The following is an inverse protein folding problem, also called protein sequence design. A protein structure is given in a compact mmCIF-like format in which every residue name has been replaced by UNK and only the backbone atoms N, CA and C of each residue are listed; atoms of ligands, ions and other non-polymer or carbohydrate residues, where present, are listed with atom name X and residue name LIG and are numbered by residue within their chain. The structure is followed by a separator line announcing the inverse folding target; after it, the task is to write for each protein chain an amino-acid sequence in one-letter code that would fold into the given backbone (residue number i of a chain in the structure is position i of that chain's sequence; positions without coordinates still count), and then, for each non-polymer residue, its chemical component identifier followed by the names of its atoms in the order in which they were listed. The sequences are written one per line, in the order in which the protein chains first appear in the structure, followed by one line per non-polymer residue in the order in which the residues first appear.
data_IF_953659554372
#
_entry.id   IF_953659554372
#
_cell.length_a   1.000
_cell.length_b   1.000
_cell.length_c   1.000
_cell.angle_alpha   90.00
_cell.angle_beta   90.00
_cell.angle_gamma   90.00
#
_symmetry.space_group_name_H-M   'P 1'
#
loop_
_entity.id
_entity.type
_entity.pdbx_description
1 polymer ?
#
# COMPACT_ATOMS: atom_id res chain seq x y z
N UNK A 1 -29.90 8.65 -23.40
CA UNK A 1 -28.62 8.32 -24.31
C UNK A 1 -28.17 6.98 -23.49
N UNK A 2 -27.64 5.91 -23.95
CA UNK A 2 -26.92 4.71 -23.59
C UNK A 2 -25.92 5.40 -22.91
N UNK A 3 -25.60 4.32 -21.71
CA UNK A 3 -24.77 4.21 -20.69
C UNK A 3 -22.99 4.50 -21.48
N UNK A 4 -22.98 3.54 -22.54
CA UNK A 4 -21.68 3.23 -23.21
C UNK A 4 -21.10 4.13 -24.02
N UNK A 5 -22.74 5.74 -24.78
CA UNK A 5 -22.28 6.49 -25.11
C UNK A 5 -21.82 7.85 -24.08
N UNK A 6 -22.10 7.95 -23.47
CA UNK A 6 -21.94 8.85 -22.48
C UNK A 6 -20.87 8.48 -21.85
N UNK A 7 -20.31 7.05 -21.28
CA UNK A 7 -19.05 6.34 -21.19
C UNK A 7 -18.04 7.00 -22.54
N UNK A 8 -18.41 6.69 -23.79
CA UNK A 8 -17.07 7.29 -24.49
C UNK A 8 -17.25 8.39 -24.61
N UNK A 9 -18.02 9.37 -24.72
CA UNK A 9 -17.89 10.93 -24.47
C UNK A 9 -17.15 11.51 -22.81
N UNK A 10 -17.15 10.85 -21.94
CA UNK A 10 -16.30 10.69 -21.03
C UNK A 10 -14.69 10.52 -21.35
N UNK A 11 -14.83 9.20 -22.01
CA UNK A 11 -13.37 9.00 -22.11
C UNK A 11 -12.70 10.03 -23.29
N UNK A 12 -13.17 10.94 -24.41
CA UNK A 12 -13.06 11.16 -25.46
C UNK A 12 -12.55 13.16 -25.01
N UNK A 13 -13.08 13.08 -23.52
CA UNK A 13 -12.74 14.51 -22.90
C UNK A 13 -11.82 14.02 -21.69
N UNK A 14 -12.03 13.29 -21.44
CA UNK A 14 -10.78 12.86 -20.01
C UNK A 14 -9.23 12.38 -20.41
N UNK A 15 -9.46 11.49 -21.70
CA UNK A 15 -8.28 10.56 -22.01
C UNK A 15 -8.76 8.92 -21.79
N UNK A 16 -8.10 8.05 -22.52
CA UNK A 16 -8.40 6.69 -21.86
C UNK A 16 -7.69 6.38 -21.15
N UNK A 17 -6.59 6.86 -20.81
CA UNK A 17 -5.55 7.01 -19.17
C UNK A 17 -6.14 6.90 -17.99
N UNK A 18 -7.72 7.74 -18.16
CA UNK A 18 -9.11 7.34 -16.74
C UNK A 18 -9.07 5.95 -16.69
N UNK A 19 -9.14 5.42 -17.48
CA UNK A 19 -9.18 3.52 -16.75
C UNK A 19 -7.68 2.80 -16.31
N UNK A 20 -6.89 3.60 -15.99
CA UNK A 20 -5.59 3.06 -15.58
C UNK A 20 -5.70 3.23 -13.91
N UNK A 21 -6.79 3.89 -13.94
CA UNK A 21 -6.71 4.24 -12.20
C UNK A 21 -8.21 4.49 -11.66
N UNK A 22 -8.51 2.95 -11.38
CA UNK A 22 -9.87 3.29 -10.39
C UNK A 22 -10.87 3.72 -9.26
N UNK A 23 -9.95 4.68 -9.10
CA UNK A 23 -10.16 5.62 -7.85
C UNK A 23 -10.33 6.78 -8.91
N UNK A 24 -9.45 7.80 -10.00
CA UNK A 24 -10.08 8.74 -11.01
C UNK A 24 -10.85 8.17 -11.69
N UNK A 25 -11.19 7.09 -12.32
CA UNK A 25 -12.58 6.60 -12.78
C UNK A 25 -13.58 6.85 -11.98
N UNK A 26 -13.32 6.78 -11.17
CA UNK A 26 -14.89 6.68 -10.48
C UNK A 26 -15.14 8.21 -9.83
N UNK A 27 -14.60 8.83 -9.60
CA UNK A 27 -14.64 10.35 -9.48
C UNK A 27 -15.58 10.96 -10.85
N UNK A 28 -14.60 10.63 -11.97
CA UNK A 28 -15.07 11.09 -13.24
C UNK A 28 -16.64 10.48 -13.46
N UNK A 29 -17.30 9.06 -13.05
CA UNK A 29 -18.17 8.61 -13.47
C UNK A 29 -19.14 9.46 -12.37
N UNK A 30 -18.59 10.15 -11.53
CA UNK A 30 -19.94 10.91 -10.09
C UNK A 30 -19.83 12.26 -10.96
N UNK A 31 -18.70 12.99 -11.24
CA UNK A 31 -18.88 14.26 -11.78
C UNK A 31 -19.48 14.64 -13.21
N UNK A 32 -19.30 13.40 -13.94
CA UNK A 32 -19.77 13.12 -15.20
C UNK A 32 -21.28 12.87 -15.78
N UNK A 33 -21.56 11.73 -15.05
CA UNK A 33 -22.93 11.12 -15.48
C UNK A 33 -24.26 11.55 -14.25
N UNK A 34 -25.43 12.18 -14.72
CA UNK A 34 -26.77 12.32 -13.78
C UNK A 34 -26.79 11.24 -13.37
N UNK A 35 -27.24 11.68 -12.07
CA UNK A 35 -27.41 10.59 -11.22
C UNK A 35 -28.48 9.72 -11.25
N UNK A 36 -29.10 9.99 -11.99
CA UNK A 36 -30.42 9.02 -12.90
C UNK A 36 -29.97 8.16 -13.65
N UNK A 37 -28.52 8.03 -14.63
CA UNK A 37 -28.09 7.57 -15.82
C UNK A 37 -28.15 6.09 -15.13
N UNK A 38 -27.23 5.62 -13.94
CA UNK A 38 -26.84 4.57 -13.56
C UNK A 38 -27.18 4.76 -12.16
N UNK A 39 -27.48 2.87 -11.91
CA UNK A 39 -27.38 3.14 -10.18
C UNK A 39 -25.91 2.58 -10.00
N UNK A 40 -25.89 3.33 -8.27
CA UNK A 40 -24.60 2.93 -7.69
C UNK A 40 -23.95 1.80 -7.91
N UNK A 41 -24.71 0.91 -7.94
CA UNK A 41 -24.65 -0.60 -7.91
C UNK A 41 -23.92 -0.92 -9.39
N UNK A 42 -24.59 -0.54 -10.56
CA UNK A 42 -24.02 -0.12 -11.85
C UNK A 42 -22.21 0.57 -11.61
N UNK A 43 -22.23 1.66 -11.34
CA UNK A 43 -21.33 2.67 -11.29
C UNK A 43 -19.87 2.01 -10.64
N UNK A 44 -20.51 1.32 -9.36
CA UNK A 44 -19.50 0.39 -8.71
C UNK A 44 -19.09 -0.73 -9.27
N UNK A 45 -19.77 -1.36 -9.93
CA UNK A 45 -19.19 -2.79 -11.06
C UNK A 45 -18.56 -2.02 -12.14
N UNK A 46 -18.80 -1.05 -12.55
CA UNK A 46 -17.75 -0.33 -13.99
C UNK A 46 -16.51 0.11 -13.11
N UNK A 47 -16.06 0.50 -11.84
CA UNK A 47 -15.12 0.87 -11.30
C UNK A 47 -14.42 0.07 -10.64
N UNK A 48 -15.08 -2.15 -10.18
CA UNK A 48 -13.85 -2.97 -9.86
C UNK A 48 -13.81 -3.33 -11.41
N UNK A 49 -13.78 -2.82 -12.41
CA UNK A 49 -13.72 -3.93 -13.51
C UNK A 49 -12.30 -3.02 -13.76
N UNK A 50 -12.34 -1.86 -13.65
CA UNK A 50 -10.97 -1.36 -14.26
C UNK A 50 -9.89 -1.14 -12.50
N UNK A 51 -10.56 -1.33 -11.26
CA UNK A 51 -9.55 -1.99 -10.69
C UNK A 51 -8.76 -3.07 -10.28
N UNK A 52 -9.65 -4.17 -11.13
CA UNK A 52 -9.08 -5.41 -10.85
C UNK A 52 -8.35 -5.50 -12.80
N UNK A 53 -8.12 -4.75 -13.30
CA UNK A 53 -7.19 -4.93 -14.37
C UNK A 53 -8.32 -5.32 -15.64
N UNK A 54 -9.82 -5.70 -15.56
CA UNK A 54 -10.58 -6.44 -16.79
C UNK A 54 -10.08 -5.96 -17.58
N UNK A 55 -9.82 -4.31 -17.97
CA UNK A 55 -9.55 -3.70 -19.73
C UNK A 55 -8.67 -4.69 -19.77
N UNK A 56 -7.56 -3.86 -19.37
CA UNK A 56 -6.03 -4.50 -19.89
C UNK A 56 -6.35 -5.53 -20.49
N UNK A 57 -6.68 -6.54 -19.08
CA UNK A 57 -6.71 -8.12 -20.10
C UNK A 57 -7.77 -8.36 -21.08
N UNK A 58 -8.60 -7.46 -21.37
CA UNK A 58 -9.78 -7.56 -22.53
C UNK A 58 -8.81 -7.08 -23.76
N UNK A 59 -8.16 -5.69 -23.60
CA UNK A 59 -7.18 -5.13 -25.04
C UNK A 59 -6.13 -6.20 -25.23
N UNK A 60 -5.34 -7.02 -23.89
CA UNK A 60 -4.45 -7.70 -24.44
C UNK A 60 -4.91 -8.96 -25.04
N UNK A 61 -6.04 -9.40 -25.05
CA UNK A 61 -5.89 -10.85 -25.35
C UNK A 61 -6.76 -10.53 -26.80
N UNK A 62 -7.37 -8.71 -27.10
CA UNK A 62 -7.68 -8.52 -28.43
C UNK A 62 -6.54 -8.16 -29.20
N UNK A 63 -5.49 -7.85 -28.64
CA UNK A 63 -4.33 -7.60 -29.56
C UNK A 63 -3.10 -8.62 -29.73
N UNK A 64 -3.58 -10.04 -29.06
CA UNK A 64 -3.49 -11.06 -29.45
C UNK A 64 -3.97 -11.83 -30.34
N UNK A 65 -5.32 -11.15 -31.55
CA UNK A 65 -5.64 -11.51 -31.83
C UNK A 65 -7.13 -12.88 -31.89
N UNK A 66 -7.39 -12.49 -30.20
CA UNK A 66 -9.11 -13.44 -29.49
C UNK A 66 -9.93 -12.23 -29.70
N UNK A 67 -10.87 -13.28 -30.72
CA UNK A 67 -12.01 -12.63 -31.21
C UNK A 67 -12.77 -11.82 -29.68
N UNK A 68 -13.35 -10.48 -30.17
CA UNK A 68 -13.98 -10.09 -28.85
C UNK A 68 -14.60 -10.68 -27.83
N UNK A 69 -15.81 -11.18 -28.81
CA UNK A 69 -16.65 -12.11 -27.90
C UNK A 69 -16.41 -12.57 -26.71
N UNK A 70 -15.21 -13.11 -27.57
CA UNK A 70 -14.53 -14.61 -26.33
C UNK A 70 -13.73 -13.73 -25.20
N UNK A 71 -12.20 -12.43 -25.45
CA UNK A 71 -12.33 -12.08 -25.08
C UNK A 71 -12.68 -11.22 -23.78
N UNK A 72 -14.15 -10.90 -24.20
CA UNK A 72 -15.18 -10.09 -22.87
C UNK A 72 -15.61 -11.31 -22.42
N UNK A 73 -16.03 -12.52 -22.89
CA UNK A 73 -16.42 -13.98 -21.26
C UNK A 73 -15.18 -13.77 -20.74
N UNK A 74 -13.79 -13.99 -21.50
CA UNK A 74 -12.84 -14.39 -20.65
C UNK A 74 -12.27 -13.48 -19.21
N UNK A 75 -12.30 -12.16 -19.79
CA UNK A 75 -12.08 -10.70 -18.54
C UNK A 75 -13.15 -10.92 -17.94
N UNK A 76 -14.83 -11.10 -18.24
CA UNK A 76 -15.58 -10.74 -17.64
C UNK A 76 -15.70 -12.16 -16.49
N UNK A 77 -15.41 -13.13 -16.89
CA UNK A 77 -15.21 -14.55 -16.31
C UNK A 77 -14.63 -13.91 -15.17
N UNK A 78 -13.19 -13.76 -15.48
CA UNK A 78 -12.37 -13.61 -14.19
C UNK A 78 -12.20 -12.11 -13.39
N UNK A 79 -12.94 -11.02 -13.93
CA UNK A 79 -14.11 -10.16 -12.54
C UNK A 79 -14.94 -10.69 -11.79
N UNK A 80 -15.69 -11.62 -12.47
CA UNK A 80 -16.39 -12.05 -11.82
C UNK A 80 -15.92 -12.89 -10.42
N UNK A 81 -14.98 -13.89 -10.55
CA UNK A 81 -14.14 -14.60 -10.03
C UNK A 81 -13.27 -13.80 -8.75
N UNK A 82 -12.60 -12.53 -9.43
CA UNK A 82 -12.25 -11.65 -8.45
C UNK A 82 -12.86 -11.10 -7.61
N UNK A 83 -13.76 -10.64 -8.06
CA UNK A 83 -15.30 -10.27 -6.78
C UNK A 83 -15.76 -11.06 -5.88
N UNK A 84 -15.37 -12.18 -6.41
CA UNK A 84 -15.99 -13.47 -5.98
C UNK A 84 -18.07 -13.44 -5.88
N UNK A 85 -18.44 -13.37 -7.13
CA UNK A 85 -19.22 -12.67 -7.68
C UNK A 85 -20.24 -14.90 -8.10
N UNK A 86 -21.15 -14.79 -7.23
CA UNK A 86 -21.84 -16.51 -8.00
C UNK A 86 -22.41 -15.85 -9.89
N UNK A 87 -22.82 -14.93 -10.10
CA UNK A 87 -23.22 -14.91 -11.03
C UNK A 87 -22.03 -13.97 -12.64
N UNK A 88 -22.00 -14.55 -13.63
CA UNK A 88 -20.77 -13.55 -14.59
C UNK A 88 -21.78 -12.80 -15.50
N UNK A 89 -23.00 -12.87 -15.43
CA UNK A 89 -23.32 -11.69 -16.46
C UNK A 89 -23.20 -10.80 -16.09
N UNK A 90 -23.31 -10.14 -15.12
CA UNK A 90 -23.22 -8.70 -14.86
C UNK A 90 -21.30 -8.29 -15.15
N UNK A 91 -20.71 -8.79 -14.59
CA UNK A 91 -19.30 -9.01 -14.66
C UNK A 91 -18.87 -8.50 -16.36
N UNK A 92 -19.19 -9.33 -17.04
CA UNK A 92 -19.13 -9.88 -18.85
C UNK A 92 -19.95 -8.24 -19.66
N UNK A 93 -20.81 -7.88 -18.98
CA UNK A 93 -21.64 -6.91 -19.39
C UNK A 93 -20.77 -5.39 -19.00
N UNK A 94 -20.59 -5.28 -17.80
CA UNK A 94 -19.34 -3.95 -17.46
C UNK A 94 -18.17 -4.04 -18.20
N UNK A 95 -17.55 -5.43 -18.55
CA UNK A 95 -16.33 -5.34 -19.20
C UNK A 95 -16.26 -5.18 -20.93
N UNK A 96 -17.59 -5.44 -21.68
CA UNK A 96 -18.32 -5.44 -22.72
C UNK A 96 -18.59 -3.69 -22.83
N UNK A 97 -19.13 -3.19 -21.75
CA UNK A 97 -19.51 -1.56 -22.18
C UNK A 97 -18.44 -0.85 -21.90
N UNK A 98 -17.25 -1.10 -21.53
CA UNK A 98 -16.09 -0.55 -21.30
C UNK A 98 -15.56 -0.35 -22.30
N UNK A 99 -15.42 -1.72 -23.38
CA UNK A 99 -14.56 -2.28 -24.38
C UNK A 99 -15.25 -1.62 -25.76
N UNK A 100 -16.21 -1.15 -25.30
CA UNK A 100 -17.25 -0.08 -26.96
C UNK A 100 -16.58 1.18 -26.25
N UNK A 101 -17.00 1.31 -25.19
CA UNK A 101 -16.52 3.10 -24.89
C UNK A 101 -14.98 3.11 -25.26
N UNK A 102 -14.03 2.52 -25.26
CA UNK A 102 -12.54 2.39 -25.82
C UNK A 102 -12.26 2.01 -27.59
N UNK A 103 -13.73 1.38 -28.01
CA UNK A 103 -13.85 0.98 -29.53
C UNK A 103 -13.31 -0.09 -29.54
N UNK A 104 -12.62 -0.80 -28.90
CA UNK A 104 -12.06 -2.49 -29.26
C UNK A 104 -13.35 -3.32 -29.38
N UNK A 105 -14.37 -3.01 -28.95
CA UNK A 105 -15.75 -3.99 -28.76
C UNK A 105 -16.57 -3.16 -29.60
N UNK A 106 -17.00 -4.26 -30.62
CA UNK A 106 -18.18 -3.94 -31.12
C UNK A 106 -19.64 -3.88 -30.44
N UNK A 107 -20.70 -3.03 -30.87
CA UNK A 107 -21.86 -2.72 -29.90
C UNK A 107 -23.07 -3.94 -29.79
N UNK A 108 -22.58 -4.98 -31.20
CA UNK A 108 -23.22 -6.45 -31.27
C UNK A 108 -22.88 -7.40 -30.24
N UNK A 109 -21.85 -7.25 -29.44
CA UNK A 109 -21.07 -8.09 -28.22
C UNK A 109 -21.72 -7.60 -26.72
N UNK A 110 -22.05 -5.98 -27.04
CA UNK A 110 -22.21 -5.51 -25.90
C UNK A 110 -24.19 -5.89 -25.84
N UNK A 111 -24.73 -5.91 -26.76
CA UNK A 111 -25.97 -6.34 -26.95
C UNK A 111 -26.48 -7.49 -26.25
N UNK A 112 -25.76 -8.37 -26.80
CA UNK A 112 -25.37 -9.73 -26.77
C UNK A 112 -25.41 -10.21 -25.30
N UNK A 113 -24.77 -8.97 -24.35
CA UNK A 113 -24.68 -9.07 -22.69
C UNK A 113 -25.72 -9.11 -22.06
N UNK A 114 -26.31 -9.63 -21.18
CA UNK A 114 -27.45 -9.34 -20.08
C UNK A 114 -26.84 -7.97 -19.01
N UNK A 115 -27.69 -6.79 -19.39
CA UNK A 115 -27.59 -5.64 -18.35
C UNK A 115 -27.92 -6.36 -16.67
N UNK A 116 -26.79 -5.75 -15.88
CA UNK A 116 -27.79 -5.93 -14.58
C UNK A 116 -28.79 -5.34 -14.39
N UNK A 117 -29.88 -6.14 -13.61
CA UNK A 117 -31.12 -5.85 -13.14
C UNK A 117 -30.82 -4.20 -12.29
N UNK A 118 -31.49 -3.52 -12.88
CA UNK A 118 -31.47 -2.34 -12.26
C UNK A 118 -32.35 -2.73 -11.16
N UNK A 119 -31.74 -2.90 -9.72
CA UNK A 119 -32.82 -3.03 -8.38
C UNK A 119 -33.51 -1.57 -8.01
N UNK A 120 -34.16 -1.74 -9.01
CA UNK A 120 -35.89 -1.05 -8.33
C UNK A 120 -35.62 -1.05 -7.30
N UNK A 121 -34.66 0.08 -6.48
CA UNK A 121 -35.36 0.03 -4.62
C UNK A 121 -36.95 -0.56 -4.53
N UNK A 122 -37.28 -1.19 -4.55
CA UNK A 122 -38.65 -1.59 -3.63
C UNK A 122 -39.25 -0.15 -2.99
N UNK A 123 -40.30 0.72 -3.84
CA UNK A 123 -40.82 1.99 -3.08
C UNK A 123 -41.20 1.50 -1.76
N UNK A 124 -41.14 1.60 -0.71
CA UNK A 124 -41.67 0.99 0.28
C UNK A 124 -43.06 1.58 0.25
N UNK A 125 -43.80 0.63 0.48
CA UNK A 125 -45.68 0.35 0.00
C UNK A 125 -45.74 1.44 1.38
N UNK A 126 -46.85 2.66 1.02
CA UNK A 126 -47.42 3.40 1.20
C UNK A 126 -47.82 3.03 2.57
N UNK A 127 -46.59 3.91 3.73
CA UNK A 127 -46.96 3.42 5.02
C UNK A 127 -48.87 3.14 5.50
N UNK A 128 -49.17 2.53 6.22
CA UNK A 128 -50.61 2.72 6.70
C UNK A 128 -51.12 3.71 7.48
N UNK A 129 -52.00 4.68 7.13
CA UNK A 129 -52.14 5.31 8.12
C UNK A 129 -51.96 5.60 9.69
N UNK A 130 -50.35 5.95 10.31
CA UNK A 130 -50.64 6.16 11.37
C UNK A 130 -51.98 6.26 12.45
N UNK A 131 -51.77 5.39 13.35
CA UNK A 131 -53.12 5.47 14.43
C UNK A 131 -52.93 6.68 15.07
N UNK A 132 -54.10 7.88 15.13
CA UNK A 132 -53.68 9.30 15.78
C UNK A 132 -53.54 9.10 17.27
N UNK A 133 -52.67 9.70 17.73
CA UNK A 133 -52.27 9.76 19.38
C UNK A 133 -53.09 10.76 20.04
N UNK A 134 -53.10 10.62 21.21
CA UNK A 134 -54.42 11.91 21.81
C UNK A 134 -53.48 12.69 22.25
N UNK A 135 -54.11 13.70 22.51
CA UNK A 135 -53.35 15.00 22.76
C UNK A 135 -52.51 15.11 24.18
N UNK A 136 -51.00 15.80 24.30
CA UNK A 136 -50.46 15.83 25.70
C UNK A 136 -51.19 15.97 26.77
N UNK A 137 -50.92 15.21 27.98
CA UNK A 137 -51.33 15.61 29.48
C UNK A 137 -50.47 16.87 29.88
N UNK A 138 -50.86 17.46 30.51
CA UNK A 138 -50.16 18.36 31.83
C UNK A 138 -49.11 17.82 32.42
N UNK A 139 -48.32 18.61 32.46
CA UNK A 139 -47.06 18.36 33.34
C UNK A 139 -47.33 18.23 35.15
N UNK A 140 -47.29 17.32 35.69
CA UNK A 140 -47.52 16.83 37.14
C UNK A 140 -45.83 16.98 37.79
N UNK A 141 -46.29 17.57 39.45
CA UNK A 141 -44.88 17.91 39.98
C UNK A 141 -44.07 16.64 40.30
N UNK A 142 -42.53 17.23 39.81
CA UNK A 142 -41.71 16.13 40.23
C UNK A 142 -41.46 15.39 42.16
N UNK A 143 -41.79 13.70 42.41
CA UNK A 143 -41.67 13.74 43.79
C UNK A 143 -40.45 12.96 43.56
N UNK A 144 -39.80 13.19 44.39
CA UNK A 144 -38.79 12.70 44.80
C UNK A 144 -38.30 11.58 44.47
N UNK A 145 -37.17 10.95 43.82
CA UNK A 145 -36.34 9.64 43.41
C UNK A 145 -36.43 8.64 44.42
N UNK A 146 -36.98 7.60 45.06
CA UNK A 146 -36.87 6.31 45.45
C UNK A 146 -35.44 5.88 46.14
N UNK A 147 -34.94 5.88 47.36
CA UNK A 147 -34.34 5.34 47.45
C UNK A 147 -33.86 3.76 47.02
N UNK A 148 -32.49 3.95 46.84
CA UNK A 148 -31.62 2.77 45.83
C UNK A 148 -31.65 1.27 46.68
N UNK A 149 -32.27 0.25 45.83
CA UNK A 149 -32.39 -0.82 46.98
C UNK A 149 -30.59 -1.28 46.71
N UNK A 150 -30.67 -2.17 48.39
CA UNK A 150 -29.27 -2.39 48.75
C UNK A 150 -28.33 -3.56 47.37
N UNK A 151 -27.16 -3.41 46.84
CA UNK A 151 -26.96 -4.14 46.01
C UNK A 151 -26.59 -5.93 46.23
N UNK A 152 -27.00 -6.77 45.39
CA UNK A 152 -26.94 -8.18 45.80
C UNK A 152 -25.26 -8.76 45.92
N UNK A 153 -24.88 -9.68 46.47
CA UNK A 153 -23.62 -10.45 46.13
C UNK A 153 -23.50 -10.95 45.26
N UNK A 154 -22.02 -10.56 44.95
CA UNK A 154 -21.61 -11.84 43.20
C UNK A 154 -21.92 -13.15 43.27
N UNK A 155 -22.72 -13.82 42.31
CA UNK A 155 -23.33 -15.16 42.52
C UNK A 155 -21.56 -15.80 41.74
N UNK A 156 -21.20 -17.06 42.73
CA UNK A 156 -19.88 -17.48 41.82
C UNK A 156 -20.68 -18.58 40.68
N UNK A 157 -19.95 -18.05 39.72
CA UNK A 157 -20.38 -19.62 38.72
C UNK A 157 -19.74 -20.76 38.74
N UNK A 158 -20.41 -21.78 38.08
CA UNK A 158 -19.74 -22.82 38.21
C UNK A 158 -18.40 -23.04 37.58
N UNK A 159 -17.55 -24.23 38.38
CA UNK A 159 -16.15 -24.12 37.75
C UNK A 159 -15.64 -24.65 36.20
N UNK A 160 -15.08 -24.25 35.81
CA UNK A 160 -14.49 -24.67 33.94
C UNK A 160 -14.09 -26.30 33.78
N UNK A 161 -14.52 -26.75 32.55
CA UNK A 161 -14.46 -27.96 32.18
C UNK A 161 -12.90 -28.17 32.30
N UNK A 162 -11.80 -29.27 32.33
CA UNK A 162 -10.91 -29.76 32.31
C UNK A 162 -10.57 -30.20 30.73
N UNK A 163 -9.54 -28.69 30.33
CA UNK A 163 -9.15 -28.79 28.84
C UNK A 163 -8.88 -30.26 28.23
N UNK A 164 -9.63 -30.94 27.26
CA UNK A 164 -8.61 -31.98 26.44
C UNK A 164 -7.35 -32.20 26.50
N UNK A 165 -6.51 -34.00 26.67
CA UNK A 165 -5.14 -33.66 26.38
C UNK A 165 -5.18 -33.71 24.85
N UNK A 166 -3.57 -32.74 24.92
CA UNK A 166 -3.03 -32.44 23.75
C UNK A 166 -2.02 -34.01 23.19
N UNK A 167 -2.77 -34.21 22.37
CA UNK A 167 -1.58 -35.17 21.06
C UNK A 167 -0.57 -35.14 20.80
N UNK A 168 0.22 -35.89 21.27
CA UNK A 168 1.71 -35.66 20.54
C UNK A 168 1.83 -35.69 18.81
N UNK A 169 1.35 -34.28 18.63
CA UNK A 169 1.90 -34.12 17.01
C UNK A 169 3.05 -33.32 16.72
N UNK A 170 4.01 -33.15 17.97
CA UNK A 170 5.10 -32.93 17.38
C UNK A 170 6.42 -33.52 16.82
N UNK A 171 5.85 -34.79 17.09
CA UNK A 171 6.85 -36.04 16.88
C UNK A 171 6.79 -36.32 15.06
N UNK A 172 5.94 -36.16 14.71
CA UNK A 172 5.90 -36.64 13.26
C UNK A 172 6.24 -35.08 12.00
N UNK A 173 6.05 -33.86 13.01
CA UNK A 173 6.87 -32.64 12.39
C UNK A 173 8.62 -32.74 12.38
N UNK A 174 9.21 -33.43 13.39
CA UNK A 174 10.35 -33.34 13.55
C UNK A 174 10.91 -34.09 12.51
N UNK A 175 9.98 -35.77 12.40
CA UNK A 175 10.64 -36.48 11.55
C UNK A 175 10.45 -36.21 10.22
N UNK A 176 9.39 -35.25 9.61
CA UNK A 176 9.45 -34.85 8.24
C UNK A 176 10.27 -33.57 7.72
N UNK A 177 10.88 -33.04 8.72
CA UNK A 177 12.24 -31.82 8.61
C UNK A 177 13.47 -32.58 8.86
N UNK A 178 13.86 -33.66 9.21
CA UNK A 178 14.84 -34.58 9.65
C UNK A 178 14.85 -34.88 7.98
N UNK A 179 13.73 -35.39 7.42
CA UNK A 179 13.90 -36.04 6.45
C UNK A 179 14.31 -35.09 5.23
N UNK A 180 13.94 -33.95 4.97
CA UNK A 180 14.32 -32.88 4.05
C UNK A 180 15.37 -32.37 4.39
N UNK A 181 15.73 -32.29 5.31
CA UNK A 181 17.39 -32.04 5.56
C UNK A 181 18.33 -33.23 5.24
N UNK A 182 17.87 -34.42 5.53
CA UNK A 182 19.16 -35.43 4.32
C UNK A 182 18.83 -35.36 3.06
N UNK A 183 17.95 -34.84 2.48
CA UNK A 183 18.04 -35.33 1.14
C UNK A 183 18.56 -33.52 0.64
N UNK A 184 18.04 -32.58 0.92
CA UNK A 184 19.02 -31.09 0.68
C UNK A 184 19.96 -30.79 0.91
N UNK A 185 20.32 -31.81 2.19
CA UNK A 185 22.04 -31.38 2.40
C UNK A 185 23.02 -32.53 1.67
N UNK A 186 22.61 -33.57 1.17
CA UNK A 186 23.23 -34.51 0.26
C UNK A 186 23.43 -34.27 -0.93
N UNK A 187 22.55 -32.85 -1.60
CA UNK A 187 22.89 -32.37 -3.26
C UNK A 187 23.98 -31.47 -3.31
N UNK A 188 24.33 -30.56 -2.25
CA UNK A 188 25.57 -29.74 -2.25
C UNK A 188 26.65 -30.14 -2.02
N UNK A 189 26.85 -31.44 -1.09
CA UNK A 189 28.01 -32.23 -0.94
C UNK A 189 28.54 -32.31 -2.69
N UNK A 190 27.93 -32.93 -2.81
CA UNK A 190 28.58 -33.84 -4.62
C UNK A 190 28.88 -33.20 -5.39
N UNK A 191 28.49 -31.45 -5.63
CA UNK A 191 29.10 -30.59 -6.50
C UNK A 191 29.98 -29.58 -6.92
N UNK A 192 30.56 -29.56 -4.91
CA UNK A 192 31.93 -29.08 -4.60
C UNK A 192 32.84 -29.87 -4.50
N UNK A 193 33.11 -31.23 -4.90
CA UNK A 193 33.85 -32.27 -4.88
C UNK A 193 34.72 -32.83 -6.37
N UNK A 194 33.91 -32.22 -7.22
CA UNK A 194 34.11 -32.54 -8.88
C UNK A 194 34.97 -31.48 -9.59
N UNK A 195 35.57 -30.20 -8.41
CA UNK A 195 36.13 -29.03 -9.78
C UNK A 195 37.91 -29.24 -9.00
N UNK A 196 38.55 -30.08 -9.20
CA UNK A 196 39.97 -29.72 -9.06
C UNK A 196 40.74 -30.65 -10.04
N UNK A 197 41.23 -29.85 -11.55
CA UNK A 197 42.29 -30.18 -11.94
C UNK A 197 43.39 -28.86 -12.72
N UNK A 198 44.43 -28.86 -12.42
CA UNK A 198 45.17 -28.19 -12.92
C UNK A 198 45.98 -28.23 -13.82
N UNK A 199 46.80 -26.39 -14.32
CA UNK A 199 47.69 -26.33 -15.57
C UNK A 199 48.53 -25.55 -15.37
N UNK A 200 49.67 -25.20 -15.33
CA UNK A 200 50.26 -24.17 -14.77
C UNK A 200 51.38 -23.72 -16.55
N UNK A 201 52.39 -22.48 -16.53
CA UNK A 201 52.83 -22.26 -16.98
C UNK A 201 52.50 -21.66 -18.66
N UNK A 202 52.72 -20.56 -18.95
CA UNK A 202 54.26 -19.61 -19.81
C UNK A 202 54.45 -18.06 -19.31
N UNK A 203 55.60 -17.42 -19.55
CA UNK A 203 55.99 -16.32 -19.23
C UNK A 203 56.34 -16.11 -20.99
N UNK A 204 55.70 -14.57 -21.48
CA UNK A 204 56.61 -13.59 -22.20
C UNK A 204 57.31 -13.81 -23.28
N UNK A 205 57.59 -12.49 -24.39
CA UNK A 205 56.81 -11.64 -24.40
C UNK A 205 56.42 -11.29 -26.19
N UNK A 206 55.95 -10.02 -26.31
CA UNK A 206 56.65 -9.27 -27.55
C UNK A 206 56.23 -9.75 -28.61
N UNK A 207 55.09 -9.34 -29.55
CA UNK A 207 54.82 -8.63 -30.91
C UNK A 207 54.21 -7.46 -31.16
N UNK A 208 54.59 -6.60 -31.93
CA UNK A 208 54.00 -5.28 -32.66
C UNK A 208 53.37 -5.78 -33.78
N UNK A 209 51.71 -5.32 -34.17
CA UNK A 209 51.30 -4.83 -35.33
C UNK A 209 50.39 -5.66 -35.91
N UNK A 210 49.60 -5.21 -36.84
CA UNK A 210 48.91 -3.97 -37.11
C UNK A 210 47.54 -3.94 -37.36
N UNK A 211 47.19 -2.10 -36.96
CA UNK A 211 45.89 -1.45 -36.84
C UNK A 211 45.24 -2.44 -38.65
N UNK A 212 44.25 -3.26 -37.96
CA UNK A 212 43.09 -3.35 -39.10
C UNK A 212 41.76 -2.26 -38.61
N UNK A 213 40.86 -1.56 -39.58
CA UNK A 213 40.20 -0.94 -39.00
C UNK A 213 38.99 -1.84 -39.71
N UNK A 214 38.57 -2.40 -38.28
CA UNK A 214 36.89 -2.82 -38.83
C UNK A 214 35.52 -1.77 -38.83
N UNK A 215 34.62 -1.74 -39.36
CA UNK A 215 33.88 -0.71 -39.37
C UNK A 215 32.84 -0.84 -37.81
N UNK A 216 33.08 -0.40 -36.89
CA UNK A 216 32.33 0.06 -35.96
C UNK A 216 30.84 0.51 -36.47
N UNK A 217 30.13 -1.06 -35.67
CA UNK A 217 28.81 -0.60 -36.63
C UNK A 217 28.19 -0.46 -34.62
N UNK A 218 27.51 0.93 -34.97
CA UNK A 218 26.82 1.64 -34.45
C UNK A 218 25.74 1.36 -33.61
N UNK A 219 25.80 0.76 -32.43
CA UNK A 219 24.69 -0.22 -31.97
C UNK A 219 24.33 1.36 -31.00
N UNK A 220 22.54 1.78 -31.23
CA UNK A 220 22.10 2.72 -30.32
C UNK A 220 22.70 1.99 -28.80
N UNK A 221 23.58 3.25 -28.28
CA UNK A 221 23.88 3.19 -27.51
C UNK A 221 22.82 4.05 -26.35
N UNK A 222 21.85 3.48 -25.92
CA UNK A 222 20.56 4.11 -25.55
C UNK A 222 21.36 4.47 -23.91
N UNK A 223 22.11 5.67 -23.60
CA UNK A 223 22.85 6.16 -22.50
C UNK A 223 20.87 6.32 -21.81
N UNK A 224 20.81 5.59 -20.64
CA UNK A 224 20.32 5.39 -19.54
C UNK A 224 21.36 6.53 -18.81
N UNK A 225 21.15 7.77 -19.13
CA UNK A 225 21.20 8.55 -18.28
C UNK A 225 20.08 8.34 -17.04
N UNK A 226 19.88 8.39 -15.86
CA UNK A 226 19.55 7.90 -14.47
C UNK A 226 18.80 9.44 -14.68
N UNK A 227 17.62 10.39 -15.99
CA UNK A 227 17.25 11.54 -15.55
C UNK A 227 16.55 11.14 -14.35
N UNK A 228 17.05 11.51 -13.15
CA UNK A 228 16.02 11.85 -12.04
C UNK A 228 14.73 12.47 -12.66
N UNK A 229 13.76 11.89 -12.42
CA UNK A 229 12.15 12.13 -12.93
C UNK A 229 12.15 14.28 -13.05
N UNK A 230 11.40 14.84 -13.38
CA UNK A 230 11.28 16.29 -13.79
C UNK A 230 10.38 16.37 -12.12
N UNK A 231 10.55 17.52 -11.81
CA UNK A 231 9.84 17.81 -10.49
C UNK A 231 8.05 18.02 -10.38
N UNK A 232 7.65 17.85 -11.98
CA UNK A 232 6.77 18.26 -12.04
C UNK A 232 5.66 17.13 -12.52
N UNK A 233 6.61 15.55 -11.87
CA UNK A 233 5.41 14.45 -12.47
C UNK A 233 5.16 13.94 -10.90
N UNK A 234 4.16 13.77 -10.80
CA UNK A 234 3.94 12.91 -9.59
C UNK A 234 3.35 11.68 -9.73
N UNK A 235 3.21 11.35 -10.80
CA UNK A 235 2.98 9.98 -11.33
C UNK A 235 4.21 9.36 -11.81
N UNK A 236 5.25 10.00 -12.18
CA UNK A 236 6.56 9.34 -12.40
C UNK A 236 6.90 9.35 -10.68
N UNK A 237 6.99 9.67 -9.72
CA UNK A 237 7.62 9.97 -8.38
C UNK A 237 6.65 8.75 -7.99
N UNK A 238 5.34 8.45 -8.30
CA UNK A 238 4.84 7.04 -7.55
C UNK A 238 5.31 6.27 -8.45
N UNK A 239 5.59 5.80 -9.87
CA UNK A 239 5.84 4.77 -10.27
C UNK A 239 7.62 4.32 -9.72
N UNK A 240 8.49 5.40 -9.72
CA UNK A 240 9.90 4.93 -8.57
C UNK A 240 9.67 4.89 -7.49
N UNK A 241 8.62 4.95 -6.66
CA UNK A 241 8.93 4.81 -5.69
C UNK A 241 8.09 3.01 -5.48
N UNK A 242 7.34 2.73 -6.46
CA UNK A 242 6.53 1.49 -6.52
C UNK A 242 7.54 0.57 -6.71
N UNK A 243 8.70 1.12 -7.84
CA UNK A 243 9.70 -0.01 -8.43
C UNK A 243 10.88 0.16 -7.38
N UNK A 244 10.82 0.96 -7.06
CA UNK A 244 12.29 0.94 -5.56
C UNK A 244 11.59 0.26 -4.34
N UNK A 245 10.17 -0.21 -4.20
CA UNK A 245 10.03 -1.05 -3.22
C UNK A 245 10.26 -2.71 -3.96
N UNK A 246 9.82 -2.83 -5.03
CA UNK A 246 9.46 -4.00 -6.31
C UNK A 246 11.13 -4.40 -6.69
N UNK A 247 11.72 -3.57 -5.79
CA UNK A 247 13.13 -4.21 -5.91
C UNK A 247 14.12 -4.59 -4.98
N UNK A 248 13.79 -3.46 -4.00
CA UNK A 248 13.91 -3.41 -2.37
C UNK A 248 13.29 -4.80 -1.67
N UNK A 249 11.99 -5.41 -1.99
CA UNK A 249 11.35 -6.54 -1.29
C UNK A 249 11.05 -7.41 -2.41
N UNK A 250 12.35 -8.39 -2.95
CA UNK A 250 12.06 -9.83 -3.34
C UNK A 250 10.54 -10.09 -3.57
N UNK A 251 9.57 -10.79 -3.93
CA UNK A 251 8.12 -11.22 -3.37
C UNK A 251 7.04 -10.20 -2.44
N UNK A 252 7.49 -8.47 -3.26
CA UNK A 252 7.09 -7.69 -2.55
C UNK A 252 5.27 -7.98 -4.05
N UNK A 253 4.28 -7.54 -3.32
CA UNK A 253 3.04 -7.26 -4.23
C UNK A 253 2.46 -6.68 -3.78
N UNK A 254 1.90 -6.21 -4.69
CA UNK A 254 0.61 -4.57 -4.81
C UNK A 254 1.06 -3.66 -4.32
N UNK A 255 2.17 -2.92 -4.39
CA UNK A 255 2.89 -2.01 -3.66
C UNK A 255 1.70 -0.66 -3.79
N UNK A 256 1.06 0.23 -2.42
CA UNK A 256 0.60 1.32 -2.75
C UNK A 256 1.22 2.21 -2.35
N UNK A 257 1.31 3.46 -3.15
CA UNK A 257 2.19 4.71 -2.93
C UNK A 257 0.74 5.59 -2.45
N UNK A 258 1.43 6.44 -1.29
CA UNK A 258 0.59 7.54 -0.71
C UNK A 258 1.52 8.55 -0.72
N UNK A 259 0.88 9.90 -0.79
CA UNK A 259 1.75 10.91 -0.57
C UNK A 259 1.23 12.01 0.29
N UNK A 260 1.60 12.89 0.96
CA UNK A 260 1.51 13.80 2.34
C UNK A 260 1.91 15.04 2.22
N UNK A 261 0.96 16.19 2.67
CA UNK A 261 1.62 17.35 3.27
C UNK A 261 2.20 17.58 4.45
N UNK A 262 3.18 18.06 4.65
CA UNK A 262 3.62 18.08 6.29
C UNK A 262 2.41 19.54 7.21
N UNK A 263 2.18 19.84 6.25
CA UNK A 263 1.46 20.80 6.61
C UNK A 263 -0.01 20.67 7.66
N UNK A 264 -0.16 21.40 8.53
CA UNK A 264 -1.44 21.35 9.54
C UNK A 264 -2.61 22.22 8.67
N UNK A 265 -2.26 22.90 7.91
CA UNK A 265 -3.84 23.39 7.33
C UNK A 265 -5.07 22.48 7.31
N UNK A 266 -6.27 22.90 7.61
CA UNK A 266 -7.55 22.08 7.93
C UNK A 266 -7.94 21.18 6.96
N UNK A 267 -7.24 22.16 5.55
CA UNK A 267 -7.62 20.94 4.14
C UNK A 267 -6.15 19.80 3.97
N UNK A 268 -5.42 19.87 4.53
CA UNK A 268 -4.71 18.76 4.83
C UNK A 268 -4.45 17.87 5.96
N UNK A 269 -5.13 18.14 6.92
CA UNK A 269 -5.81 16.78 7.67
C UNK A 269 -7.24 16.41 7.52
N UNK A 270 -6.82 15.02 8.45
CA UNK A 270 -8.39 14.19 8.34
C UNK A 270 -8.25 13.58 9.71
N UNK A 271 -9.47 14.13 10.71
CA UNK A 271 -9.58 13.51 11.97
C UNK A 271 -7.80 13.88 12.81
N UNK A 272 -7.53 15.06 12.89
CA UNK A 272 -6.08 15.39 13.30
C UNK A 272 -4.99 14.70 12.62
N UNK A 273 -4.77 14.03 11.76
CA UNK A 273 -3.39 13.81 11.11
C UNK A 273 -3.75 14.28 9.55
N UNK A 274 -2.25 14.07 9.33
CA UNK A 274 -1.94 14.87 7.97
C UNK A 274 -2.49 13.64 7.04
N UNK A 275 -3.73 13.78 5.92
CA UNK A 275 -4.64 13.24 4.77
C UNK A 275 -3.52 12.82 3.75
N UNK A 276 -3.70 11.76 2.91
CA UNK A 276 -3.54 10.96 2.30
C UNK A 276 -3.86 12.22 0.94
N UNK A 277 -2.60 12.93 0.05
CA UNK A 277 -3.61 13.75 -0.91
C UNK A 277 -3.87 13.03 -2.05
N UNK A 278 -4.91 13.45 -2.88
CA UNK A 278 -5.30 12.86 -4.23
C UNK A 278 -4.41 13.05 -5.40
N UNK A 279 -4.18 11.99 -5.87
CA UNK A 279 -3.72 12.29 -7.34
C UNK A 279 -3.20 13.66 -7.67
N UNK A 280 -4.48 14.20 -7.86
CA UNK A 280 -4.35 15.83 -8.75
C UNK A 280 -3.65 16.85 -7.35
N UNK A 281 -3.08 16.55 -6.24
CA UNK A 281 -2.97 16.93 -5.18
C UNK A 281 -1.19 16.90 -4.96
N UNK A 282 -0.94 15.60 -5.53
CA UNK A 282 0.26 15.06 -4.85
C UNK A 282 1.43 16.09 -5.65
N UNK A 283 1.60 17.01 -6.73
CA UNK A 283 2.09 18.18 -6.94
C UNK A 283 2.83 19.05 -5.81
N UNK A 284 2.03 18.50 -4.03
CA UNK A 284 2.19 19.37 -3.17
C UNK A 284 2.74 18.67 -1.91
N UNK A 285 2.83 17.27 -2.30
CA UNK A 285 3.61 16.45 -1.28
C UNK A 285 5.01 16.74 -1.13
N UNK A 286 5.29 16.76 0.49
CA UNK A 286 6.50 16.91 0.94
C UNK A 286 6.78 15.26 1.88
N UNK A 287 5.99 14.34 1.59
CA UNK A 287 6.13 12.91 2.36
C UNK A 287 5.84 11.93 1.09
N UNK A 288 6.96 10.97 0.60
CA UNK A 288 5.33 10.21 -0.14
C UNK A 288 5.96 8.40 0.72
N UNK A 289 4.94 7.71 0.54
CA UNK A 289 5.23 6.37 0.97
C UNK A 289 4.58 5.16 0.04
N UNK A 290 5.42 4.26 0.06
CA UNK A 290 5.20 2.74 -0.48
C UNK A 290 4.89 2.09 0.29
N UNK A 291 4.11 1.00 0.72
CA UNK A 291 3.36 0.15 1.58
C UNK A 291 3.55 -1.25 0.76
N UNK A 292 4.16 -2.17 0.92
CA UNK A 292 3.71 -4.07 0.19
C UNK A 292 4.06 -4.64 1.57
N UNK A 293 3.39 -5.70 0.79
CA UNK A 293 2.92 -7.01 1.76
C UNK A 293 4.09 -8.39 1.01
N UNK A 294 4.71 -9.07 2.11
CA UNK A 294 5.28 -10.18 1.97
C UNK A 294 4.73 -11.05 2.78
N UNK A 295 4.01 -12.53 2.26
CA UNK A 295 3.07 -13.28 3.42
C UNK A 295 2.58 -12.21 4.49
N UNK A 296 2.91 -12.67 5.43
CA UNK A 296 2.55 -11.65 6.56
C UNK A 296 2.88 -10.84 7.06
N UNK A 297 4.04 -9.99 6.17
CA UNK A 297 5.05 -8.98 6.68
C UNK A 297 4.30 -8.01 6.05
N UNK A 298 4.26 -6.62 6.45
CA UNK A 298 4.21 -5.37 5.65
C UNK A 298 5.47 -4.71 5.74
N UNK A 299 5.56 -4.30 4.43
CA UNK A 299 7.12 -3.45 4.31
C UNK A 299 7.09 -1.88 3.81
N UNK A 300 7.15 -0.83 4.26
CA UNK A 300 6.96 0.07 4.36
C UNK A 300 8.83 1.05 3.62
N UNK A 301 8.80 2.05 3.04
CA UNK A 301 9.14 2.91 2.45
C UNK A 301 9.05 4.42 2.49
N UNK A 302 9.71 5.49 3.29
CA UNK A 302 9.39 6.22 3.50
C UNK A 302 10.12 7.47 3.04
N UNK A 303 9.92 8.85 1.83
CA UNK A 303 10.89 9.60 2.06
C UNK A 303 10.16 10.77 2.03
N UNK A 304 11.10 11.63 3.27
CA UNK A 304 10.35 12.88 4.08
C UNK A 304 11.05 14.02 3.51
N UNK A 305 10.76 15.28 3.19
CA UNK A 305 11.39 16.30 3.57
C UNK A 305 11.28 17.16 4.73
N UNK A 306 12.64 17.89 5.37
CA UNK A 306 12.31 18.43 5.86
C UNK A 306 12.10 19.86 6.64
N UNK A 307 10.32 20.06 7.23
CA UNK A 307 10.31 21.55 7.08
C UNK A 307 11.62 22.67 8.00
N UNK A 308 11.07 23.40 7.33
CA UNK A 308 11.82 24.87 7.63
C UNK A 308 11.95 24.92 9.26
N UNK A 309 10.78 24.69 9.84
CA UNK A 309 10.53 25.16 11.11
C UNK A 309 10.90 24.11 11.93
N UNK A 310 11.95 22.76 11.35
CA UNK A 310 12.74 21.97 12.49
C UNK A 310 11.82 20.50 12.47
N UNK A 311 10.77 20.75 12.26
CA UNK A 311 9.88 19.89 13.25
C UNK A 311 10.31 18.07 11.93
N UNK A 312 10.82 17.21 12.79
CA UNK A 312 11.16 16.29 12.51
C UNK A 312 10.76 15.47 13.02
N UNK A 313 9.94 13.94 13.15
CA UNK A 313 9.56 12.89 13.38
C UNK A 313 10.44 11.79 14.20
N UNK A 314 11.76 12.30 13.76
CA UNK A 314 12.92 11.27 14.50
C UNK A 314 14.04 11.78 14.99
N UNK A 315 14.09 13.27 15.18
CA UNK A 315 14.74 13.98 16.29
C UNK A 315 15.06 13.05 17.80
N UNK A 316 15.56 12.07 17.76
CA UNK A 316 15.86 11.52 18.81
C UNK A 316 16.90 10.35 18.72
N UNK A 317 17.56 9.94 19.55
CA UNK A 317 19.35 9.11 19.93
C UNK A 317 18.46 7.56 20.21
N UNK A 318 19.37 6.89 20.33
CA UNK A 318 18.99 5.43 21.02
C UNK A 318 19.06 5.49 22.77
N UNK A 319 19.61 6.67 22.98
CA UNK A 319 19.40 6.63 24.56
C UNK A 319 18.48 7.17 24.86
N UNK A 320 17.28 7.78 24.02
CA UNK A 320 15.99 8.75 24.20
C UNK A 320 14.87 7.06 24.49
N UNK A 321 15.37 5.99 23.26
CA UNK A 321 14.29 4.83 22.93
C UNK A 321 15.21 4.04 23.99
N UNK A 322 13.89 3.63 25.13
CA UNK A 322 13.93 2.34 26.14
C UNK A 322 13.08 1.79 26.10
N UNK A 323 13.42 0.69 27.03
CA UNK A 323 11.65 -0.61 26.75
C UNK A 323 11.27 0.09 28.06
N UNK A 324 9.98 -0.21 28.32
CA UNK A 324 9.21 0.35 29.13
C UNK A 324 7.55 0.07 29.11
N UNK A 325 7.13 -0.51 30.00
CA UNK A 325 6.01 -0.85 30.52
C UNK A 325 5.40 -2.03 29.38
N UNK A 326 4.40 -1.90 28.75
CA UNK A 326 3.97 -2.97 27.30
C UNK A 326 5.06 -2.55 25.93
N UNK A 327 5.98 -1.97 26.30
CA UNK A 327 6.78 -1.72 25.17
C UNK A 327 8.53 -2.47 25.09
N UNK A 328 8.56 -3.13 24.18
CA UNK A 328 10.11 -3.92 24.49
C UNK A 328 10.88 -2.97 23.21
N UNK A 329 11.53 -2.58 23.36
CA UNK A 329 12.37 -2.27 22.46
C UNK A 329 14.07 -2.21 22.56
N UNK A 330 14.78 -2.24 21.15
CA UNK A 330 15.98 -2.30 21.30
C UNK A 330 16.88 -1.47 19.90
N UNK A 331 17.71 -0.68 19.98
CA UNK A 331 18.24 0.80 19.52
C UNK A 331 19.64 0.43 19.15
N UNK A 332 20.06 0.46 17.99
CA UNK A 332 21.44 0.77 17.37
C UNK A 332 21.48 1.81 16.28
N UNK A 333 22.68 2.29 16.64
CA UNK A 333 23.40 3.30 15.63
C UNK A 333 24.14 2.70 14.35
N UNK A 334 23.90 3.16 13.33
CA UNK A 334 24.64 2.68 12.36
C UNK A 334 24.70 4.07 11.19
N UNK A 335 26.40 3.88 11.14
CA UNK A 335 26.80 4.96 10.04
C UNK A 335 26.41 4.52 8.81
N UNK A 336 25.61 5.83 7.97
CA UNK A 336 25.54 5.91 6.31
C UNK A 336 26.72 6.22 5.47
N UNK A 337 26.34 5.68 4.18
CA UNK A 337 27.79 6.01 3.29
C UNK A 337 28.65 7.15 3.36
N UNK A 338 27.34 8.47 3.67
CA UNK A 338 27.47 10.07 3.55
C UNK A 338 28.00 10.66 4.83
N UNK A 339 27.71 9.54 5.96
CA UNK A 339 28.71 10.13 7.77
C UNK A 339 27.23 10.52 8.51
N UNK A 340 25.99 10.59 7.57
CA UNK A 340 25.28 10.51 8.71
C UNK A 340 24.96 9.59 9.71
N UNK A 341 24.35 9.77 10.72
CA UNK A 341 23.91 8.47 11.61
C UNK A 341 22.53 7.87 11.55
N UNK A 342 22.42 6.85 10.83
CA UNK A 342 21.31 6.08 11.06
C UNK A 342 20.86 5.75 12.12
N UNK A 343 19.24 5.42 12.40
CA UNK A 343 19.05 4.63 13.78
C UNK A 343 18.25 3.72 13.23
N UNK A 344 18.76 2.44 13.51
CA UNK A 344 18.20 1.35 13.62
C UNK A 344 17.09 1.31 14.97
N UNK A 345 16.02 0.65 14.60
CA UNK A 345 15.09 -0.30 16.30
C UNK A 345 14.36 -1.07 16.01
N UNK A 346 14.28 -2.46 17.13
CA UNK A 346 13.31 -2.88 16.93
C UNK A 346 12.60 -2.40 17.63
N UNK A 347 11.13 -2.86 17.75
CA UNK A 347 9.96 -2.37 18.26
C UNK A 347 9.08 -3.57 18.69
N UNK A 348 8.39 -3.65 19.98
CA UNK A 348 7.69 -4.42 19.96
C UNK A 348 6.14 -3.52 21.09
N UNK A 349 5.19 -3.50 21.10
CA UNK A 349 3.88 -2.99 21.80
C UNK A 349 2.73 -3.57 21.80
N UNK A 350 2.87 -4.58 22.96
CA UNK A 350 1.93 -5.22 23.17
C UNK A 350 0.38 -4.53 23.26
N UNK A 351 0.26 -3.60 23.90
CA UNK A 351 -0.87 -2.51 23.64
C UNK A 351 -1.76 -2.27 22.94
N UNK A 352 -0.95 -2.04 21.36
CA UNK A 352 -1.28 -1.68 20.41
C UNK A 352 -1.27 -3.31 18.91
N UNK A 353 -0.89 -4.32 20.12
CA UNK A 353 -0.62 -5.61 18.89
C UNK A 353 0.29 -5.32 17.84
N UNK A 354 1.81 -4.41 17.98
CA UNK A 354 2.71 -4.08 16.78
C UNK A 354 3.82 -4.93 16.84
N UNK A 355 4.81 -5.33 16.26
CA UNK A 355 5.90 -5.91 15.97
C UNK A 355 6.66 -5.20 14.67
N UNK A 356 8.16 -4.40 15.23
CA UNK A 356 8.35 -4.29 14.17
C UNK A 356 10.14 -4.02 14.00
N UNK A 357 10.56 -3.74 13.31
CA UNK A 357 12.44 -3.65 12.72
C UNK A 357 12.00 -2.83 11.43
N UNK A 358 12.78 -0.78 12.13
CA UNK A 358 12.66 0.07 11.60
C UNK A 358 14.35 0.73 10.70
N UNK A 359 14.58 1.49 10.32
CA UNK A 359 15.63 2.03 9.79
C UNK A 359 15.29 3.53 9.79
N UNK A 360 15.45 4.62 10.14
CA UNK A 360 15.67 5.67 10.00
C UNK A 360 17.28 6.41 10.17
N UNK A 361 16.86 7.22 8.00
CA UNK A 361 18.06 7.65 8.27
C UNK A 361 17.90 9.13 8.05
N UNK A 362 18.08 10.06 9.62
CA UNK A 362 17.73 11.50 9.30
C UNK A 362 17.92 12.36 8.37
N UNK A 363 16.97 13.20 8.19
CA UNK A 363 17.31 14.45 7.01
C UNK A 363 18.42 15.30 7.36
N UNK A 364 18.95 15.38 6.51
CA UNK A 364 19.86 16.76 6.31
C UNK A 364 19.65 17.78 5.19
N UNK A 365 19.05 18.71 5.96
CA UNK A 365 18.89 20.27 5.74
C UNK A 365 19.81 21.20 4.71
N UNK A 366 21.10 20.44 5.15
CA UNK A 366 22.19 21.56 4.37
C UNK A 366 22.53 21.04 3.48
N UNK A 367 22.40 19.75 3.28
CA UNK A 367 22.71 19.48 1.93
C UNK A 367 21.40 18.66 0.83
N UNK A 368 20.18 18.96 1.68
CA UNK A 368 18.90 18.74 0.83
C UNK A 368 18.31 17.67 1.07
N UNK A 369 19.19 16.34 1.97
CA UNK A 369 18.77 15.64 1.97
C UNK A 369 17.50 14.64 2.69
N UNK A 370 16.47 14.21 2.34
CA UNK A 370 15.54 13.65 2.62
C UNK A 370 15.65 12.69 4.26
N UNK A 371 14.61 12.68 4.90
CA UNK A 371 14.53 11.73 5.84
C UNK A 371 14.04 10.44 4.82
N UNK A 372 14.57 9.46 5.32
CA UNK A 372 14.29 8.51 4.47
C UNK A 372 14.25 6.91 5.77
N UNK A 373 12.83 6.51 5.94
CA UNK A 373 12.40 5.70 6.77
C UNK A 373 12.72 3.89 6.15
N UNK A 374 12.79 2.93 6.45
CA UNK A 374 12.66 1.80 6.22
C UNK A 374 12.31 0.91 7.28
N UNK A 375 10.69 0.17 6.77
CA UNK A 375 10.57 -0.50 7.74
C UNK A 375 9.99 -1.98 7.53
N UNK A 376 10.06 -2.76 8.44
CA UNK A 376 9.23 -4.15 8.10
C UNK A 376 8.50 -4.73 9.75
N UNK A 377 7.21 -4.51 9.36
CA UNK A 377 6.42 -5.27 10.79
C UNK A 377 5.56 -6.82 10.08
N UNK A 378 5.02 -7.46 11.41
CA UNK A 378 4.69 -8.01 11.40
C UNK A 378 2.89 -7.67 11.78
N UNK A 379 1.90 -7.40 11.00
CA UNK A 379 0.59 -7.06 11.23
C UNK A 379 -0.48 -7.95 12.21
N UNK A 380 0.35 -8.57 12.68
CA UNK A 380 -0.51 -9.83 13.98
C UNK A 380 0.51 -10.21 14.80
N UNK A 381 1.54 -9.66 15.58
CA UNK A 381 2.78 -10.58 16.36
C UNK A 381 1.86 -11.81 17.41
N UNK A 382 2.54 -12.95 17.27
CA UNK A 382 1.95 -13.83 18.23
C UNK A 382 2.57 -13.30 19.71
N UNK A 383 1.18 -13.75 21.04
CA UNK A 383 1.07 -13.09 22.42
C UNK A 383 2.95 -13.67 22.55
N UNK A 384 3.37 -12.67 23.90
CA UNK A 384 4.60 -13.02 23.99
C UNK A 384 5.60 -13.28 23.31
N UNK A 385 6.15 -12.81 21.98
CA UNK A 385 6.97 -12.32 21.39
C UNK A 385 7.95 -11.63 21.88
N UNK A 386 9.02 -11.86 22.14
CA UNK A 386 10.58 -11.40 22.41
C UNK A 386 11.22 -10.70 21.18
N UNK A 387 11.93 -9.61 21.19
CA UNK A 387 12.69 -8.98 20.41
C UNK A 387 13.58 -10.20 19.71
N UNK A 388 14.13 -11.23 20.39
CA UNK A 388 15.18 -12.24 19.47
C UNK A 388 14.22 -12.90 18.44
N UNK A 389 12.94 -13.73 18.98
CA UNK A 389 11.72 -13.65 18.18
C UNK A 389 11.31 -13.05 16.53
N UNK A 390 11.14 -11.78 17.12
CA UNK A 390 11.28 -10.94 16.11
C UNK A 390 11.97 -10.81 15.27
N UNK A 391 13.64 -11.32 15.51
CA UNK A 391 14.72 -11.17 14.98
C UNK A 391 14.75 -11.79 14.33
N UNK A 392 14.27 -13.21 14.69
CA UNK A 392 14.25 -14.71 13.73
C UNK A 392 12.87 -14.15 12.62
N UNK A 393 11.97 -13.34 12.94
CA UNK A 393 10.92 -13.61 11.65
C UNK A 393 11.03 -12.47 10.64
N UNK A 394 11.54 -11.39 11.15
CA UNK A 394 11.66 -10.27 9.94
C UNK A 394 12.80 -10.85 9.14
N UNK A 395 12.99 -10.11 7.67
CA UNK A 395 14.18 -10.95 7.48
C UNK A 395 15.03 -9.52 6.48
N UNK A 396 14.78 -8.27 6.87
CA UNK A 396 15.27 -7.36 6.43
C UNK A 396 16.77 -6.89 7.53
N UNK A 397 17.85 -7.07 6.75
CA UNK A 397 19.00 -6.88 7.62
C UNK A 397 19.15 -5.27 7.76
N UNK A 398 20.18 -4.99 8.87
CA UNK A 398 20.27 -3.70 8.97
C UNK A 398 20.84 -3.13 7.78
N UNK A 399 22.05 -4.07 7.13
CA UNK A 399 22.30 -3.72 5.89
C UNK A 399 21.32 -3.49 4.91
N UNK A 400 20.52 -4.17 4.45
CA UNK A 400 19.48 -4.03 3.66
C UNK A 400 18.63 -3.23 3.83
N UNK A 401 18.77 -2.72 4.88
CA UNK A 401 17.16 -1.15 5.60
C UNK A 401 18.46 -0.03 5.38
N UNK A 402 19.27 0.08 5.43
CA UNK A 402 20.11 1.22 4.85
C UNK A 402 20.68 1.46 3.61
N UNK A 403 20.83 -0.07 3.14
CA UNK A 403 21.26 0.19 1.25
C UNK A 403 20.09 0.91 0.60
N UNK A 404 18.83 0.67 1.20
CA UNK A 404 17.29 0.86 0.73
C UNK A 404 17.40 2.28 1.27
N UNK A 405 17.53 2.88 2.25
CA UNK A 405 17.65 4.31 2.93
C UNK A 405 18.59 4.87 1.84
N UNK A 406 19.73 4.62 1.66
CA UNK A 406 20.29 5.21 0.71
C UNK A 406 20.44 5.01 -0.84
N UNK A 407 19.42 4.34 -1.38
CA UNK A 407 18.76 4.58 -2.46
C UNK A 407 18.94 5.81 -3.52
N UNK A 408 19.23 6.19 -4.03
CA UNK A 408 19.29 7.46 -4.50
C UNK A 408 18.19 7.84 -5.62
N UNK A 409 17.18 7.07 -5.87
CA UNK A 409 16.23 7.34 -6.25
C UNK A 409 15.25 7.36 -5.47
N UNK A 410 15.72 7.35 -4.51
CA UNK A 410 14.61 8.30 -2.86
C UNK A 410 14.87 9.51 -2.97
N UNK A 411 16.04 10.43 -3.76
CA UNK A 411 16.20 12.15 -3.79
C UNK A 411 15.29 12.61 -4.61
N UNK A 412 13.62 12.37 -3.95
CA UNK A 412 12.74 12.95 -4.45
C UNK A 412 12.67 14.21 -4.37
N UNK A 413 12.30 15.25 -5.58
CA UNK A 413 12.13 16.80 -5.10
C UNK A 413 11.30 17.37 -3.99
N UNK A 414 11.42 18.34 -3.81
CA UNK A 414 10.48 19.17 -3.30
C UNK A 414 9.58 19.77 -4.23
N UNK A 415 8.11 20.22 -3.51
CA UNK A 415 6.93 20.76 -4.43
C UNK A 415 7.14 22.10 -4.68
N UNK A 416 7.29 22.57 -5.88
CA UNK A 416 7.54 23.95 -6.56
C UNK A 416 7.05 25.12 -5.83
N UNK A 417 6.24 24.48 -4.62
CA UNK A 417 5.21 25.57 -3.60
C UNK A 417 5.13 24.79 -1.91
N UNK A 418 6.37 25.54 -1.86
CA UNK A 418 6.10 24.97 0.43
C UNK A 418 4.85 24.99 0.28
N UNK A 419 4.49 23.49 1.02
CA UNK A 419 3.00 23.85 2.10
C UNK A 419 3.37 24.63 3.44
N UNK A 420 1.87 25.94 3.38
CA UNK A 420 2.61 26.45 4.93
C UNK A 420 2.62 25.43 6.26
N UNK A 421 3.36 26.81 6.78
CA UNK A 421 3.93 26.22 8.44
C UNK A 421 2.86 25.98 8.85
N UNK A 422 2.71 25.85 10.56
CA UNK A 422 3.53 24.76 10.91
C UNK A 422 3.51 23.36 10.15
N UNK A 423 4.70 22.79 10.63
CA UNK A 423 4.80 21.29 10.23
C UNK A 423 3.73 20.72 11.42
N UNK A 424 3.06 19.25 10.64
CA UNK A 424 2.71 18.61 11.90
C UNK A 424 3.64 17.85 12.55
N UNK A 425 4.90 17.48 12.41
CA UNK A 425 5.69 17.04 13.33
C UNK A 425 6.15 17.72 14.51
N UNK A 426 6.44 19.33 13.77
CA UNK A 426 6.02 20.54 14.78
C UNK A 426 5.52 20.26 15.72
N UNK A 427 4.29 20.17 15.34
CA UNK A 427 3.39 20.42 16.46
C UNK A 427 2.89 19.73 17.30
N UNK A 428 3.33 18.74 16.83
CA UNK A 428 3.40 17.13 18.21
C UNK A 428 4.88 17.04 19.11
N UNK A 429 5.49 17.72 18.32
CA UNK A 429 6.97 17.47 19.26
C UNK A 429 7.33 18.57 20.16
N UNK A 430 6.91 19.46 19.41
CA UNK A 430 7.33 20.80 20.64
C UNK A 430 6.62 20.85 22.02
N UNK A 431 7.48 20.68 22.81
CA UNK A 431 7.27 21.62 24.38
C UNK A 431 7.70 22.47 24.82
N UNK A 432 6.88 23.84 24.87
CA UNK A 432 5.41 23.95 25.20
C UNK A 432 4.90 23.52 23.65
N UNK A 433 3.70 22.99 23.40
CA UNK A 433 2.76 23.35 22.13
C UNK A 433 2.63 24.61 21.51
N UNK A 434 2.75 24.92 20.35
CA UNK A 434 3.39 26.19 19.77
C UNK A 434 1.75 26.51 19.60
N UNK A 435 1.40 27.77 20.12
CA UNK A 435 -0.21 28.51 19.47
C UNK A 435 -0.57 28.57 18.56
N UNK A 436 0.38 28.61 17.09
CA UNK A 436 -0.03 28.58 15.94
C UNK A 436 -0.92 26.60 15.22
N UNK A 437 -0.77 25.79 16.57
CA UNK A 437 -1.09 24.72 15.83
C UNK A 437 -2.96 23.90 15.90
N UNK A 438 -3.24 24.14 15.20
CA UNK A 438 -4.81 23.61 15.34
C UNK A 438 -4.90 22.27 16.97
N UNK A 439 -5.59 22.34 17.79
CA UNK A 439 -6.03 21.87 18.89
C UNK A 439 -6.61 20.78 18.95
N UNK A 440 -6.70 20.36 17.38
CA UNK A 440 -7.89 18.70 17.28
C UNK A 440 -6.41 17.62 16.80
N UNK A 441 -5.25 18.42 16.50
CA UNK A 441 -3.93 17.39 16.12
C UNK A 441 -3.92 16.48 17.30
N UNK A 442 -3.37 15.11 16.67
CA UNK A 442 -3.39 13.87 17.62
C UNK A 442 -1.91 13.27 17.52
#
# INVERSE_FOLDING_TARGET
MALSDDLTDLLARTGTGILSDATSFGAALDDFLAPETASRGVLNLLVDAVRQGAIDRLQRDIAHGAAPHMAVAAAGDQLARDRAATDVAPSRWAVAVLGVALGVVGRDVLDAQTAPAQSSVPHPAPAPPAPSIPPPTAPRPFAAPPAAPPAAPPAWGPPSRPAPPRRRTGLIVAAVVLALALVGGGTTAAILIAQDDPSARRTDPNTDGPTTDGPTTDGPTTDSTTDVPSVADEFAIAELMEQVALDSFPGAVDPVVTARSWSVASTNLSDGFPRELAIGERGDATSWSVRTTIDIRRLDIRAEHEPSDGGSYYDWSCDDFQSGGDVLAKCTEVEASDGRTAIEYWYINNAINSASHNLVLPADRATGKLEVFVGERLAEPPAGLTIEDLEEKLQLSSRAMLEIAEDPRLRLPLPSTLPPLPSYAFCINADPRPAECPDDIS
#
